data_IF_041918199002
#
_entry.id   IF_041918199002
#
_cell.length_a   1.000
_cell.length_b   1.000
_cell.length_c   1.000
_cell.angle_alpha   90.00
_cell.angle_beta   90.00
_cell.angle_gamma   90.00
#
_symmetry.space_group_name_H-M   'P 1'
#
loop_
_entity.id
_entity.type
_entity.pdbx_description
1 polymer ?
#
# COMPACT_ATOMS: atom_id res chain seq x y z
N UNK A 1 9.16 16.07 -26.89
CA UNK A 1 8.80 14.79 -26.51
C UNK A 1 7.17 15.09 -26.62
N UNK A 2 6.10 14.06 -26.14
CA UNK A 2 4.42 13.95 -26.14
C UNK A 2 4.10 14.01 -24.89
N UNK A 3 3.09 14.75 -25.23
CA UNK A 3 1.97 15.29 -23.62
C UNK A 3 1.18 14.78 -23.82
N UNK A 4 0.30 14.04 -22.73
CA UNK A 4 -0.76 13.13 -22.19
C UNK A 4 -1.60 13.24 -21.39
N UNK A 5 -2.90 13.29 -21.38
CA UNK A 5 -3.84 13.86 -20.38
C UNK A 5 -4.35 12.05 -19.69
N UNK A 6 -4.54 11.26 -19.10
CA UNK A 6 -4.97 10.12 -18.23
C UNK A 6 -6.29 10.48 -17.50
N UNK A 7 -7.56 10.61 -17.30
CA UNK A 7 -8.49 10.61 -16.73
C UNK A 7 -9.06 9.81 -16.16
N UNK A 8 -8.82 9.34 -15.04
CA UNK A 8 -9.11 8.20 -14.18
C UNK A 8 -10.41 8.16 -13.76
N UNK A 9 -10.92 7.14 -13.20
CA UNK A 9 -12.01 7.10 -11.87
C UNK A 9 -11.79 5.72 -10.89
N UNK A 10 -12.14 6.42 -9.89
CA UNK A 10 -11.95 5.48 -8.69
C UNK A 10 -13.39 5.21 -8.05
N UNK A 11 -12.92 3.95 -7.78
CA UNK A 11 -14.45 3.08 -6.90
C UNK A 11 -14.54 4.65 -5.45
N UNK A 12 -16.30 5.04 -5.99
CA UNK A 12 -17.14 5.83 -5.14
C UNK A 12 -16.96 5.05 -3.51
N UNK A 13 -17.17 4.46 -3.38
CA UNK A 13 -17.04 3.19 -1.76
C UNK A 13 -15.48 3.57 -1.24
N UNK A 14 -14.63 3.71 -1.55
CA UNK A 14 -13.33 4.06 -0.94
C UNK A 14 -13.34 4.97 0.06
N UNK A 15 -12.98 4.84 1.13
CA UNK A 15 -12.24 5.70 2.19
C UNK A 15 -11.06 6.59 1.66
N UNK A 16 -11.03 7.78 2.16
CA UNK A 16 -10.27 8.66 2.05
C UNK A 16 -8.66 7.90 1.73
N UNK A 17 -8.09 7.28 3.01
CA UNK A 17 -6.88 6.81 2.88
C UNK A 17 -6.50 5.75 2.03
N UNK A 18 -7.46 5.21 1.58
CA UNK A 18 -7.36 3.69 -0.04
C UNK A 18 -7.30 4.91 -1.29
N UNK A 19 -8.11 5.94 -1.16
CA UNK A 19 -8.05 6.79 -2.50
C UNK A 19 -6.01 7.16 -2.63
N UNK A 20 -6.19 8.09 -1.15
CA UNK A 20 -5.01 8.25 -1.47
C UNK A 20 -3.67 7.33 -1.79
N UNK A 21 -3.32 6.04 -1.11
CA UNK A 21 -2.98 5.10 -1.45
C UNK A 21 -2.77 4.47 -2.98
N UNK A 22 -4.01 4.33 -3.54
CA UNK A 22 -3.96 4.27 -5.14
C UNK A 22 -4.11 5.47 -5.87
N UNK A 23 -3.47 6.94 -5.31
CA UNK A 23 -2.82 8.18 -6.11
C UNK A 23 -1.46 7.84 -6.43
N UNK A 24 -0.91 7.33 -4.52
CA UNK A 24 0.36 7.17 -4.38
C UNK A 24 0.84 5.92 -5.59
N UNK A 25 0.29 4.90 -5.47
CA UNK A 25 0.48 3.74 -6.47
C UNK A 25 0.61 3.85 -7.77
N UNK A 26 -0.02 4.75 -8.40
CA UNK A 26 -0.37 5.46 -9.48
C UNK A 26 0.88 6.47 -9.94
N UNK A 27 0.96 7.50 -8.63
CA UNK A 27 2.23 8.39 -8.90
C UNK A 27 3.52 7.44 -8.48
N UNK A 28 3.86 6.06 -8.22
CA UNK A 28 5.12 5.54 -7.92
C UNK A 28 5.51 4.51 -9.05
N UNK A 29 4.23 3.95 -9.87
CA UNK A 29 4.49 3.62 -11.25
C UNK A 29 5.13 4.82 -12.41
N UNK A 30 4.70 6.00 -12.38
CA UNK A 30 4.66 7.21 -13.27
C UNK A 30 6.38 7.54 -13.27
N UNK A 31 6.90 7.60 -12.01
CA UNK A 31 8.59 7.79 -11.46
C UNK A 31 9.20 6.50 -11.67
N UNK A 32 8.33 5.53 -12.06
CA UNK A 32 9.32 4.43 -12.32
C UNK A 32 9.66 4.10 -13.43
N UNK A 33 9.12 4.71 -14.76
CA UNK A 33 8.67 5.05 -15.99
C UNK A 33 9.67 6.09 -16.54
N UNK A 34 10.23 6.52 -15.49
CA UNK A 34 10.99 7.97 -15.97
C UNK A 34 10.12 9.46 -16.69
N UNK A 35 8.44 8.85 -16.37
CA UNK A 35 7.83 10.14 -17.00
C UNK A 35 7.08 11.23 -15.92
N UNK A 36 7.83 12.86 -16.39
CA UNK A 36 7.45 14.05 -15.88
C UNK A 36 5.84 14.11 -15.89
N UNK A 37 5.58 13.68 -14.63
CA UNK A 37 3.98 14.25 -14.61
C UNK A 37 4.51 16.29 -14.62
N UNK A 38 3.28 17.02 -15.15
CA UNK A 38 2.45 18.15 -15.06
C UNK A 38 1.73 18.44 -13.75
N UNK A 39 0.73 17.69 -13.94
CA UNK A 39 -0.81 18.13 -13.23
C UNK A 39 -0.95 16.77 -12.71
N UNK A 40 -1.33 16.43 -11.15
CA UNK A 40 -2.00 15.43 -10.35
C UNK A 40 -3.11 15.84 -9.96
N UNK A 41 -4.33 15.86 -10.26
CA UNK A 41 -5.33 16.70 -9.59
C UNK A 41 -6.47 15.72 -8.98
N UNK A 42 -7.04 16.09 -7.65
CA UNK A 42 -8.48 15.46 -7.60
C UNK A 42 -9.78 16.84 -7.94
N UNK A 43 -10.39 15.90 -8.82
CA UNK A 43 -11.87 16.51 -9.03
C UNK A 43 -13.00 15.92 -8.24
N UNK A 44 -12.70 15.09 -6.93
CA UNK A 44 -13.95 15.13 -6.29
C UNK A 44 -14.58 13.28 -6.76
N UNK A 45 -15.83 13.77 -5.54
CA UNK A 45 -16.83 12.36 -6.13
C UNK A 45 -17.85 13.32 -7.03
N UNK A 46 -18.17 12.87 -8.29
CA UNK A 46 -19.13 12.94 -8.98
C UNK A 46 -20.09 12.20 -9.59
N UNK A 47 -21.32 12.18 -9.76
CA UNK A 47 -22.51 11.30 -10.53
C UNK A 47 -22.38 10.90 -12.01
N UNK A 48 -22.11 9.85 -12.55
CA UNK A 48 -21.90 9.74 -13.49
C UNK A 48 -23.23 8.74 -14.52
N UNK A 49 -23.36 9.41 -16.06
CA UNK A 49 -24.75 9.43 -16.51
C UNK A 49 -25.06 7.62 -16.50
N UNK A 50 -24.08 6.72 -16.67
CA UNK A 50 -24.68 5.09 -16.70
C UNK A 50 -23.77 5.00 -15.55
N UNK A 51 -24.28 3.65 -14.66
CA UNK A 51 -23.73 2.67 -14.18
C UNK A 51 -22.36 2.11 -14.71
N UNK A 52 -21.55 2.57 -13.89
CA UNK A 52 -20.09 1.38 -14.18
C UNK A 52 -19.52 0.36 -13.40
N UNK A 53 -19.58 -1.10 -13.44
CA UNK A 53 -19.57 -1.88 -12.03
C UNK A 53 -20.46 -1.62 -11.16
N UNK A 54 -21.86 -1.39 -11.48
CA UNK A 54 -22.97 -0.99 -10.73
C UNK A 54 -22.79 -0.18 -9.42
N UNK A 55 -21.47 0.60 -10.05
CA UNK A 55 -21.50 2.45 -9.09
C UNK A 55 -21.99 3.58 -10.00
N UNK A 56 -23.37 4.30 -9.45
CA UNK A 56 -23.89 5.97 -10.45
C UNK A 56 -23.08 6.54 -9.79
N UNK A 57 -21.95 6.62 -9.32
CA UNK A 57 -20.91 8.09 -8.96
C UNK A 57 -19.44 7.31 -9.18
N UNK A 58 -18.25 7.92 -9.35
CA UNK A 58 -17.00 7.97 -9.23
C UNK A 58 -16.17 9.19 -8.17
N UNK A 59 -15.00 8.36 -7.90
CA UNK A 59 -14.16 10.21 -7.95
C UNK A 59 -13.36 9.85 -9.21
N UNK A 60 -13.23 11.80 -9.66
CA UNK A 60 -12.46 11.85 -10.99
C UNK A 60 -11.37 11.95 -10.53
N UNK A 61 -9.87 11.54 -10.86
CA UNK A 61 -9.21 12.00 -11.06
C UNK A 61 -8.04 12.41 -12.23
N UNK A 62 -7.82 13.72 -12.41
CA UNK A 62 -6.99 14.46 -13.43
C UNK A 62 -5.51 13.96 -13.91
N UNK A 63 -5.09 13.65 -14.39
CA UNK A 63 -3.31 13.09 -14.51
C UNK A 63 -2.72 13.71 -15.95
N UNK A 64 -1.63 14.79 -16.06
CA UNK A 64 -0.97 15.25 -16.65
C UNK A 64 0.02 14.99 -16.87
N UNK A 65 1.01 14.62 -17.94
CA UNK A 65 2.65 13.76 -17.96
C UNK A 65 3.01 14.36 -19.39
N UNK A 66 3.77 14.40 -18.99
CA UNK A 66 5.20 14.41 -20.68
C UNK A 66 6.09 13.53 -20.87
N UNK A 67 5.89 12.63 -21.83
CA UNK A 67 6.82 11.31 -21.99
C UNK A 67 7.73 11.16 -23.74
N UNK A 68 8.45 10.95 -23.57
CA UNK A 68 9.13 10.34 -25.06
C UNK A 68 8.55 8.74 -25.16
N UNK A 69 8.64 7.76 -24.58
CA UNK A 69 8.54 6.52 -24.29
C UNK A 69 7.17 6.13 -24.88
N UNK A 70 6.79 4.99 -26.22
CA UNK A 70 5.30 4.50 -26.42
C UNK A 70 5.76 3.57 -25.08
N UNK A 71 6.72 2.92 -24.75
CA UNK A 71 6.73 1.46 -23.88
C UNK A 71 5.93 1.81 -22.78
N UNK A 72 6.38 3.20 -22.13
CA UNK A 72 5.94 3.86 -20.92
C UNK A 72 4.49 3.83 -20.83
N UNK A 73 3.79 4.20 -21.74
CA UNK A 73 2.56 4.81 -22.05
C UNK A 73 1.62 2.98 -22.41
N UNK A 74 2.10 1.97 -22.40
CA UNK A 74 1.45 0.85 -22.62
C UNK A 74 1.73 0.23 -21.21
N UNK A 75 3.10 0.42 -20.82
CA UNK A 75 3.25 -0.28 -19.04
C UNK A 75 2.07 0.17 -18.25
N UNK A 76 1.98 1.72 -18.57
CA UNK A 76 0.96 2.07 -17.52
C UNK A 76 -0.30 1.88 -17.92
N UNK A 77 -0.85 2.05 -19.13
CA UNK A 77 -2.20 1.58 -19.47
C UNK A 77 -2.34 0.08 -19.23
N UNK A 78 -1.54 -1.12 -19.24
CA UNK A 78 -1.58 -2.27 -18.69
C UNK A 78 -1.79 -2.06 -16.73
N UNK A 79 -0.88 -1.58 -16.19
CA UNK A 79 -1.23 -1.19 -14.49
C UNK A 79 -2.64 -0.50 -14.60
N UNK A 80 -3.03 0.32 -15.36
CA UNK A 80 -4.50 1.10 -14.86
C UNK A 80 -5.59 0.11 -15.10
N UNK A 81 -5.18 -1.32 -15.83
CA UNK A 81 -5.96 -1.97 -16.14
C UNK A 81 -5.92 -3.14 -15.43
N UNK A 82 -4.94 -3.62 -14.73
CA UNK A 82 -5.09 -4.67 -13.47
C UNK A 82 -4.98 -3.63 -11.97
N UNK A 83 -4.90 -2.37 -12.03
CA UNK A 83 -5.77 -2.02 -10.46
C UNK A 83 -7.01 -2.23 -10.23
N UNK A 84 -7.59 -3.07 -9.70
CA UNK A 84 -8.66 -2.80 -9.60
C UNK A 84 -9.42 -1.71 -8.62
N UNK A 85 -8.88 -1.08 -8.26
CA UNK A 85 -9.25 0.28 -7.28
C UNK A 85 -9.89 1.12 -8.24
N UNK A 86 -9.02 1.16 -9.84
CA UNK A 86 -9.60 2.10 -11.09
C UNK A 86 -10.60 1.44 -11.72
N UNK A 87 -12.08 2.27 -11.88
CA UNK A 87 -13.45 1.62 -12.55
C UNK A 87 -13.22 1.56 -14.18
N UNK A 88 -12.30 2.58 -14.44
CA UNK A 88 -12.49 3.38 -15.83
C UNK A 88 -11.47 4.15 -16.20
N UNK A 89 -10.25 4.19 -16.80
CA UNK A 89 -9.26 5.09 -17.21
C UNK A 89 -9.31 5.42 -18.95
N UNK A 90 -9.25 6.80 -18.96
CA UNK A 90 -8.73 7.25 -20.23
C UNK A 90 -7.75 8.10 -20.75
N UNK A 91 -6.66 7.50 -21.59
CA UNK A 91 -5.44 8.50 -21.86
C UNK A 91 -5.92 9.13 -23.37
N UNK A 92 -5.81 10.30 -23.67
CA UNK A 92 -5.37 10.78 -24.47
C UNK A 92 -4.19 11.80 -24.87
N UNK A 93 -3.70 12.29 -26.07
CA UNK A 93 -2.43 12.71 -26.43
C UNK A 93 -2.91 13.65 -26.58
N UNK A 94 -2.32 14.83 -26.18
CA UNK A 94 -2.43 16.85 -26.18
C UNK A 94 -1.42 16.69 -27.44
N UNK A 95 -1.56 17.96 -28.01
CA UNK A 95 -1.17 18.50 -29.19
C UNK A 95 0.04 19.50 -28.55
N UNK A 96 -0.77 20.38 -27.19
CA UNK A 96 0.04 21.60 -26.54
C UNK A 96 0.45 21.05 -24.85
N UNK A 97 1.73 21.80 -24.69
CA UNK A 97 1.94 21.40 -23.28
C UNK A 97 0.58 21.98 -22.62
N UNK A 98 0.24 21.66 -21.06
CA UNK A 98 -0.97 21.66 -20.41
C UNK A 98 -0.46 22.71 -19.51
N UNK A 99 -0.87 23.82 -18.95
CA UNK A 99 -0.05 24.26 -18.20
C UNK A 99 -0.10 24.00 -16.51
N UNK A 100 0.57 24.64 -15.70
CA UNK A 100 0.38 23.92 -14.23
C UNK A 100 -0.51 24.28 -13.50
N UNK A 101 -0.92 23.61 -12.91
CA UNK A 101 -2.35 24.00 -12.37
C UNK A 101 -2.07 23.99 -10.82
N UNK A 102 -1.74 25.14 -10.47
CA UNK A 102 -1.63 25.39 -8.59
C UNK A 102 -2.77 25.70 -8.61
N UNK A 103 -3.37 24.83 -7.13
CA UNK A 103 -4.67 25.44 -6.45
C UNK A 103 -4.18 26.97 -5.68
N UNK A 104 -5.00 27.73 -6.51
CA UNK A 104 -4.92 29.21 -5.61
C UNK A 104 -5.66 29.00 -4.09
N UNK A 105 -4.76 28.13 -2.65
CA UNK A 105 -5.23 28.58 -1.80
C UNK A 105 -5.83 29.91 -0.56
N UNK A 106 -7.05 29.77 -0.73
CA UNK A 106 -7.34 31.20 -0.05
C UNK A 106 -6.60 31.84 0.95
N UNK A 107 -5.95 32.82 0.73
CA UNK A 107 -4.96 33.24 1.99
C UNK A 107 -5.99 33.44 3.28
N UNK A 108 -6.19 32.52 4.26
CA UNK A 108 -6.55 32.87 5.49
C UNK A 108 -5.72 33.65 5.98
N UNK A 109 -6.20 34.47 6.26
CA UNK A 109 -5.65 36.18 7.12
C UNK A 109 -4.96 35.38 8.65
N UNK A 110 -3.84 35.44 8.71
CA UNK A 110 -3.07 35.42 9.77
C UNK A 110 -3.34 37.03 10.26
N UNK A 111 -4.78 37.31 11.63
CA UNK A 111 -4.15 38.26 12.55
C UNK A 111 -3.53 37.28 13.73
N UNK A 112 -2.99 38.45 14.48
CA UNK A 112 -2.00 38.74 15.04
C UNK A 112 -1.85 37.49 16.13
N UNK A 113 -0.78 36.81 17.10
CA UNK A 113 -0.57 36.27 18.56
C UNK A 113 -0.86 37.02 19.30
N UNK A 114 -1.43 36.84 20.57
CA UNK A 114 -1.44 37.72 21.79
C UNK A 114 -0.46 36.50 23.14
N UNK A 115 1.10 36.21 23.07
CA UNK A 115 1.37 36.29 24.46
C UNK A 115 1.00 36.02 25.67
N UNK A 116 0.97 35.28 26.35
CA UNK A 116 0.96 34.56 27.77
C UNK A 116 0.52 33.14 27.95
N UNK A 117 1.16 31.93 28.79
CA UNK A 117 2.52 32.60 29.65
C UNK A 117 3.36 31.21 29.34
N UNK A 118 5.25 31.78 30.04
CA UNK A 118 5.85 30.87 30.20
C UNK A 118 6.73 30.65 31.78
N UNK A 119 6.55 29.20 31.92
CA UNK A 119 7.50 29.26 32.93
C UNK A 119 7.76 27.55 33.30
N UNK A 120 8.88 27.21 33.57
CA UNK A 120 9.43 25.91 33.64
C UNK A 120 10.58 26.15 34.58
N UNK A 121 10.61 25.38 36.25
CA UNK A 121 11.06 25.24 37.84
C UNK A 121 10.07 24.67 38.29
N UNK A 122 11.09 23.87 39.31
CA UNK A 122 12.23 23.66 39.69
C UNK A 122 12.06 22.24 40.28
N UNK A 123 13.25 21.26 40.68
CA UNK A 123 14.37 20.16 40.64
C UNK A 123 13.79 19.18 42.07
N UNK A 124 14.60 18.26 42.17
CA UNK A 124 13.84 17.00 42.69
C UNK A 124 14.72 16.41 44.02
N UNK A 125 13.25 15.01 44.33
CA UNK A 125 14.46 14.18 45.29
C UNK A 125 13.79 12.88 45.43
N UNK A 126 14.14 11.69 45.94
CA UNK A 126 13.75 10.23 46.38
C UNK A 126 12.78 10.37 47.14
N UNK A 127 12.22 9.20 46.99
CA UNK A 127 12.42 7.35 47.02
C UNK A 127 12.41 7.23 48.52
N UNK A 128 11.47 6.28 49.07
CA UNK A 128 11.41 5.44 50.04
C UNK A 128 10.70 4.18 49.98
N UNK A 129 11.52 3.00 49.80
CA UNK A 129 10.88 1.63 50.65
C UNK A 129 10.08 1.49 51.43
N UNK A 130 9.65 -0.01 52.01
CA UNK A 130 9.28 -1.29 51.52
C UNK A 130 8.45 -2.36 52.48
N UNK A 131 7.93 -3.17 51.68
CA UNK A 131 7.75 -4.29 52.86
C UNK A 131 7.00 -4.61 53.94
N UNK A 132 5.99 -5.70 54.07
CA UNK A 132 5.99 -7.11 53.84
C UNK A 132 4.85 -7.75 54.12
N UNK A 133 4.22 -8.50 53.35
CA UNK A 133 3.12 -10.11 53.99
C UNK A 133 2.17 -9.79 54.97
N UNK A 134 1.33 -10.75 55.23
CA UNK A 134 0.74 -11.97 54.86
C UNK A 134 -0.22 -12.40 54.58
N UNK A 135 -1.11 -13.49 54.12
CA UNK A 135 -0.98 -14.53 53.56
C UNK A 135 -2.13 -15.50 54.05
N UNK A 136 -2.29 -16.62 52.82
CA UNK A 136 -3.60 -17.95 53.18
C UNK A 136 -3.22 -18.59 51.85
N UNK A 137 -2.66 -20.11 51.84
CA UNK A 137 -2.87 -21.73 51.59
C UNK A 137 -4.11 -21.57 50.68
N UNK A 138 -4.64 -22.81 50.05
CA UNK A 138 -3.91 -23.62 49.90
C UNK A 138 -3.67 -24.51 48.49
N UNK A 139 -3.47 -25.35 47.38
CA UNK A 139 -2.84 -26.56 47.86
C UNK A 139 -1.53 -26.90 46.36
N UNK A 140 -0.83 -28.00 47.15
CA UNK A 140 0.34 -28.21 46.35
C UNK A 140 0.10 -29.89 45.59
N UNK A 141 1.15 -29.88 44.35
CA UNK A 141 1.47 -31.08 43.26
C UNK A 141 1.92 -32.56 44.54
N UNK A 142 1.64 -33.07 44.00
CA UNK A 142 3.79 -33.64 42.90
C UNK A 142 3.60 -34.99 42.00
N UNK A 143 4.66 -34.88 41.27
CA UNK A 143 5.37 -35.98 40.74
C UNK A 143 5.13 -37.20 40.85
N UNK A 144 5.84 -37.88 40.27
CA UNK A 144 6.46 -38.14 38.40
C UNK A 144 6.79 -39.29 37.93
N UNK A 145 7.59 -39.42 36.39
CA UNK A 145 8.25 -40.94 36.10
C UNK A 145 6.90 -42.06 35.74
N UNK A 146 7.20 -43.00 34.98
CA UNK A 146 7.76 -43.45 33.84
C UNK A 146 7.81 -44.53 32.59
N UNK A 147 7.79 -45.07 31.55
CA UNK A 147 8.26 -46.12 30.83
C UNK A 147 7.69 -46.25 29.63
N UNK A 148 9.11 -46.15 28.57
CA UNK A 148 9.24 -47.15 27.21
C UNK A 148 7.58 -47.40 26.31
N UNK A 149 8.23 -47.17 25.41
CA UNK A 149 8.27 -47.82 23.96
C UNK A 149 8.83 -47.06 22.73
N UNK A 150 10.16 -46.98 22.35
CA UNK A 150 10.74 -48.47 21.66
C UNK A 150 9.68 -48.54 20.34
N UNK A 151 9.86 -48.84 19.19
CA UNK A 151 10.97 -49.27 17.97
C UNK A 151 10.39 -49.06 16.99
N UNK A 152 11.08 -48.87 15.56
CA UNK A 152 12.11 -48.50 15.05
C UNK A 152 12.26 -48.14 13.74
N UNK A 153 13.57 -47.29 13.56
CA UNK A 153 13.80 -46.84 12.47
C UNK A 153 15.12 -47.95 11.75
N UNK A 154 15.07 -48.87 10.71
CA UNK A 154 16.55 -48.66 10.11
C UNK A 154 15.84 -48.20 8.27
N UNK A 155 16.76 -47.82 7.71
CA UNK A 155 17.33 -47.40 5.84
C UNK A 155 18.01 -49.73 6.05
N UNK A 156 17.39 -49.91 4.49
CA UNK A 156 18.59 -50.61 4.12
C UNK A 156 18.31 -50.96 2.50
N UNK A 157 19.08 -50.85 1.39
CA UNK A 157 18.91 -51.54 0.21
C UNK A 157 19.27 -52.51 0.41
N UNK A 158 18.89 -52.94 -0.88
CA UNK A 158 19.63 -54.09 -2.17
C UNK A 158 18.93 -54.35 -3.13
N UNK A 159 19.40 -54.41 -3.65
CA UNK A 159 19.42 -54.79 -5.49
C UNK A 159 19.48 -56.14 -6.24
N UNK A 160 18.27 -56.51 -6.80
CA UNK A 160 18.36 -57.58 -7.73
C UNK A 160 17.65 -57.06 -9.25
N UNK A 161 19.10 -56.93 -10.53
CA UNK A 161 19.23 -57.54 -11.42
C UNK A 161 17.68 -58.41 -11.97
N UNK A 162 17.61 -58.08 -13.54
CA UNK A 162 18.43 -58.08 -14.56
C UNK A 162 17.88 -57.53 -16.01
N UNK A 163 17.96 -57.35 -16.82
CA UNK A 163 17.38 -58.02 -18.14
C UNK A 163 18.89 -57.00 -19.23
N UNK A 164 19.47 -57.88 -19.65
CA UNK A 164 20.37 -56.84 -21.13
C UNK A 164 19.51 -57.89 -21.84
N UNK A 165 19.07 -57.74 -23.52
CA UNK A 165 19.30 -57.93 -24.23
C UNK A 165 19.40 -56.67 -25.55
N UNK A 166 20.88 -56.80 -25.92
CA UNK A 166 21.49 -55.73 -27.04
C UNK A 166 20.81 -56.50 -28.33
N UNK A 167 21.05 -55.59 -29.37
CA UNK A 167 20.92 -55.38 -30.71
C UNK A 167 21.55 -54.28 -31.48
N UNK A 168 22.61 -54.87 -31.70
CA UNK A 168 23.67 -53.76 -32.62
C UNK A 168 23.20 -53.97 -34.23
N UNK A 169 23.19 -52.56 -34.73
CA UNK A 169 23.69 -52.45 -36.30
C UNK A 169 23.58 -50.73 -36.21
#
# INVERSE_FOLDING_TARGET
MRYYETLYIINPNYEQERLDKIIGEVKGEIDREEVTVINHRTWGKKRMAYQIQKHKYGTYMLLQFETGSIKALMDFDTFMKLNRGVIRHQTVRLDTRPDVYEEEVPEVKKEEASTSEDKVADKPAETSDTDEAEATKEVSEPVVEEEKAKDTEPEASESIEADEEKTEE
#
